data_IF_137443418869
#
_entry.id   IF_137443418869
#
_cell.length_a   1.000
_cell.length_b   1.000
_cell.length_c   1.000
_cell.angle_alpha   90.00
_cell.angle_beta   90.00
_cell.angle_gamma   90.00
#
_symmetry.space_group_name_H-M   'P 1'
#
loop_
_entity.id
_entity.type
_entity.pdbx_description
1 polymer ?
#
# COMPACT_ATOMS: atom_id res chain seq x y z
N UNK A 1 -45.87 4.75 17.24
CA UNK A 1 -44.57 3.84 17.18
C UNK A 1 -43.61 4.82 16.52
N UNK A 2 -43.02 4.89 15.40
CA UNK A 2 -41.89 5.62 14.63
C UNK A 2 -41.14 6.66 15.05
N UNK A 3 -41.62 7.54 16.29
CA UNK A 3 -41.40 8.67 16.79
C UNK A 3 -40.62 8.07 18.44
N UNK A 4 -41.45 7.33 18.79
CA UNK A 4 -40.35 6.55 19.67
C UNK A 4 -38.82 5.97 19.32
N UNK A 5 -39.06 4.96 18.38
CA UNK A 5 -38.31 4.44 17.90
C UNK A 5 -36.93 5.36 17.47
N UNK A 6 -37.42 6.54 16.61
CA UNK A 6 -36.36 7.76 16.23
C UNK A 6 -35.36 8.66 17.32
N UNK A 7 -36.38 8.28 18.48
CA UNK A 7 -36.03 9.23 19.34
C UNK A 7 -35.12 8.32 20.70
N UNK A 8 -35.03 6.88 20.89
CA UNK A 8 -34.79 5.90 21.01
C UNK A 8 -33.61 5.39 20.65
N UNK A 9 -33.85 5.37 19.22
CA UNK A 9 -32.11 5.20 18.27
C UNK A 9 -31.45 6.13 17.83
N UNK A 10 -31.67 7.81 18.66
CA UNK A 10 -31.17 8.61 18.23
C UNK A 10 -29.42 8.58 18.79
N UNK A 11 -28.64 8.65 17.68
CA UNK A 11 -27.38 8.06 18.49
C UNK A 11 -26.35 9.31 17.79
N UNK A 12 -27.48 10.91 18.26
CA UNK A 12 -26.08 11.86 17.74
C UNK A 12 -25.72 12.41 19.02
N UNK A 13 -25.92 11.70 20.20
CA UNK A 13 -24.86 12.06 21.60
C UNK A 13 -23.39 11.64 21.34
N UNK A 14 -22.89 10.66 20.31
CA UNK A 14 -22.22 9.63 20.20
C UNK A 14 -21.09 10.49 19.33
N UNK A 15 -21.38 11.41 18.76
CA UNK A 15 -20.85 12.68 18.13
C UNK A 15 -19.26 12.65 18.48
N UNK A 16 -18.88 12.91 20.12
CA UNK A 16 -17.90 13.49 20.31
C UNK A 16 -16.67 11.93 20.97
N UNK A 17 -17.76 10.42 20.72
CA UNK A 17 -17.02 9.23 21.38
C UNK A 17 -17.16 8.22 19.80
N UNK A 18 -17.21 9.27 18.91
CA UNK A 18 -17.22 7.86 17.59
C UNK A 18 -15.67 7.45 17.33
N UNK A 19 -14.93 8.63 17.31
CA UNK A 19 -13.51 8.26 16.93
C UNK A 19 -12.62 7.00 17.90
N UNK A 20 -12.91 6.94 19.21
CA UNK A 20 -13.01 6.23 20.06
C UNK A 20 -13.17 4.39 19.36
N UNK A 21 -14.14 4.30 18.83
CA UNK A 21 -14.43 3.02 17.92
C UNK A 21 -13.46 2.73 16.90
N UNK A 22 -13.31 3.72 16.27
CA UNK A 22 -11.89 3.76 15.23
C UNK A 22 -11.03 2.12 15.94
N UNK A 23 -10.29 2.54 16.69
CA UNK A 23 -9.26 1.04 17.01
C UNK A 23 -10.19 -0.19 16.95
N UNK A 24 -11.14 -0.04 17.90
CA UNK A 24 -12.18 -1.52 17.94
C UNK A 24 -12.50 -1.74 16.75
N UNK A 25 -13.01 -0.98 15.94
CA UNK A 25 -13.15 -1.28 14.53
C UNK A 25 -12.13 -2.05 13.85
N UNK A 26 -10.98 -1.27 13.38
CA UNK A 26 -9.69 -1.88 12.96
C UNK A 26 -9.39 -3.26 13.36
N UNK A 27 -9.15 -3.46 14.63
CA UNK A 27 -8.92 -4.52 15.85
C UNK A 27 -9.86 -5.67 15.07
N UNK A 28 -10.90 -5.42 15.11
CA UNK A 28 -12.20 -6.84 14.87
C UNK A 28 -12.35 -6.92 13.19
N UNK A 29 -11.84 -6.04 12.68
CA UNK A 29 -11.43 -6.03 10.53
C UNK A 29 -10.34 -6.84 11.01
N UNK A 30 -9.26 -6.62 11.50
CA UNK A 30 -7.56 -7.68 11.46
C UNK A 30 -8.37 -8.86 12.36
N UNK A 31 -8.82 -9.50 12.89
CA UNK A 31 -9.59 -10.62 13.66
C UNK A 31 -10.24 -11.47 13.05
N UNK A 32 -11.03 -10.51 11.88
CA UNK A 32 -12.10 -11.06 11.34
C UNK A 32 -12.72 -10.36 10.24
N UNK A 33 -12.08 -10.83 8.91
CA UNK A 33 -12.56 -10.20 7.82
C UNK A 33 -13.82 -9.89 7.47
N UNK A 34 -14.95 -11.02 8.07
CA UNK A 34 -16.05 -10.96 7.81
C UNK A 34 -16.88 -9.35 8.48
N UNK A 35 -16.19 -8.88 9.21
CA UNK A 35 -17.17 -8.33 9.78
C UNK A 35 -17.05 -6.54 9.15
N UNK A 36 -16.38 -6.56 7.67
CA UNK A 36 -16.19 -5.28 6.94
C UNK A 36 -17.42 -5.60 6.60
N UNK A 37 -18.59 -6.65 5.59
CA UNK A 37 -19.72 -6.78 5.76
C UNK A 37 -20.63 -5.73 5.98
N UNK A 38 -20.67 -5.91 7.81
CA UNK A 38 -21.23 -5.04 8.73
C UNK A 38 -21.23 -3.31 8.48
N UNK A 39 -19.95 -3.35 7.96
CA UNK A 39 -19.67 -2.11 8.16
C UNK A 39 -20.85 -0.78 7.44
N UNK A 40 -21.08 -1.40 6.59
CA UNK A 40 -22.10 -0.40 5.74
C UNK A 40 -23.47 -0.15 6.48
N UNK A 41 -23.96 -1.05 6.97
CA UNK A 41 -25.14 -0.76 8.24
C UNK A 41 -24.60 0.39 9.48
N UNK A 42 -23.29 0.11 9.76
CA UNK A 42 -22.68 1.25 11.01
C UNK A 42 -22.54 2.37 10.20
N UNK A 43 -22.14 2.36 9.09
CA UNK A 43 -21.71 4.14 8.69
C UNK A 43 -23.05 4.71 8.21
N UNK A 44 -24.10 3.95 7.54
CA UNK A 44 -25.46 4.55 7.53
C UNK A 44 -26.09 5.33 8.38
N UNK A 45 -25.93 3.65 9.29
CA UNK A 45 -26.35 4.93 10.93
C UNK A 45 -25.44 5.54 11.41
N UNK A 46 -24.31 6.02 11.34
CA UNK A 46 -23.53 6.89 11.47
C UNK A 46 -24.06 8.64 10.48
N UNK A 47 -24.46 8.14 9.60
CA UNK A 47 -24.73 9.47 8.87
C UNK A 47 -25.98 9.93 9.39
N UNK A 48 -26.78 9.08 9.92
CA UNK A 48 -28.24 9.31 10.76
C UNK A 48 -27.98 10.84 11.70
N UNK A 49 -26.67 10.83 12.51
CA UNK A 49 -26.24 11.70 13.18
C UNK A 49 -26.45 13.22 12.77
N UNK A 50 -25.90 13.10 11.63
CA UNK A 50 -26.16 14.68 11.25
C UNK A 50 -27.64 15.42 11.09
N UNK A 51 -28.53 14.57 11.26
CA UNK A 51 -30.28 15.22 10.89
C UNK A 51 -30.29 15.56 12.15
N UNK A 52 -29.56 16.13 13.51
CA UNK A 52 -30.20 16.01 14.32
C UNK A 52 -29.66 18.08 14.20
N UNK A 53 -28.39 18.39 13.83
CA UNK A 53 -28.05 19.62 13.56
C UNK A 53 -28.33 20.67 12.26
N UNK A 54 -28.83 19.65 11.29
CA UNK A 54 -29.03 19.89 10.09
C UNK A 54 -30.64 20.40 10.46
N UNK A 55 -31.64 19.72 11.36
CA UNK A 55 -33.02 19.51 11.36
C UNK A 55 -32.82 21.27 12.46
N UNK A 56 -31.95 21.51 12.94
CA UNK A 56 -32.15 22.87 14.32
C UNK A 56 -31.97 23.59 12.81
N UNK A 57 -30.53 23.87 12.09
CA UNK A 57 -30.30 24.86 11.57
C UNK A 57 -31.48 25.43 10.54
N UNK A 58 -31.90 24.25 9.58
CA UNK A 58 -33.26 25.01 9.01
C UNK A 58 -34.35 25.26 9.91
N UNK A 59 -34.51 24.93 11.09
CA UNK A 59 -35.70 25.40 11.99
C UNK A 59 -35.52 26.88 12.04
N UNK A 60 -34.12 27.05 12.36
CA UNK A 60 -33.76 28.85 12.86
C UNK A 60 -33.48 28.88 11.64
N UNK A 61 -33.96 28.95 9.94
CA UNK A 61 -33.92 29.61 8.80
C UNK A 61 -32.60 30.59 8.62
N UNK A 62 -30.98 29.58 9.03
CA UNK A 62 -29.63 30.21 9.25
C UNK A 62 -29.28 30.00 7.65
N UNK A 63 -28.45 31.15 6.81
CA UNK A 63 -27.87 31.24 5.61
C UNK A 63 -26.66 30.13 5.85
N UNK A 64 -26.43 29.40 7.27
CA UNK A 64 -24.92 28.79 6.94
C UNK A 64 -25.12 27.18 6.87
N UNK A 65 -26.37 27.06 6.54
CA UNK A 65 -27.05 25.52 6.37
C UNK A 65 -25.99 24.80 5.61
N UNK A 66 -25.58 25.21 4.38
CA UNK A 66 -24.52 24.63 3.75
C UNK A 66 -23.54 24.50 4.32
N UNK A 67 -22.67 25.42 5.16
CA UNK A 67 -21.00 25.25 5.46
C UNK A 67 -21.44 24.32 6.60
N UNK A 68 -22.16 23.75 7.61
CA UNK A 68 -22.65 23.23 8.67
C UNK A 68 -22.67 22.08 8.05
N UNK A 69 -23.75 21.73 6.96
CA UNK A 69 -23.49 20.18 6.15
C UNK A 69 -22.52 19.66 5.89
N UNK A 70 -21.71 20.69 5.10
CA UNK A 70 -20.35 20.46 4.77
C UNK A 70 -18.90 20.11 5.61
N UNK A 71 -19.38 20.93 6.76
CA UNK A 71 -18.47 20.30 7.80
C UNK A 71 -19.22 18.94 8.62
N UNK A 72 -20.07 18.31 8.90
CA UNK A 72 -19.96 17.38 9.86
C UNK A 72 -20.19 16.20 8.21
N UNK A 73 -20.38 16.62 6.93
CA UNK A 73 -20.26 15.65 6.11
C UNK A 73 -18.37 15.40 6.19
N UNK A 74 -18.00 16.15 6.29
CA UNK A 74 -16.33 16.05 5.89
C UNK A 74 -16.10 15.24 7.36
N UNK A 75 -16.21 15.59 8.57
CA UNK A 75 -15.71 14.57 9.37
C UNK A 75 -16.32 13.20 9.67
N UNK A 76 -17.70 12.74 8.59
CA UNK A 76 -17.61 11.64 8.68
C UNK A 76 -16.71 10.91 8.18
N UNK A 77 -16.70 11.75 6.30
CA UNK A 77 -16.01 10.73 5.56
C UNK A 77 -14.49 10.52 6.03
N UNK A 78 -14.00 11.38 6.97
CA UNK A 78 -12.52 11.39 7.71
C UNK A 78 -12.76 10.11 8.83
N UNK A 79 -13.72 10.06 9.35
CA UNK A 79 -13.86 8.57 10.58
C UNK A 79 -14.24 7.61 9.57
N UNK A 80 -14.51 7.81 8.51
CA UNK A 80 -15.08 6.38 7.34
C UNK A 80 -13.75 5.72 6.68
N UNK A 81 -12.85 7.44 6.07
CA UNK A 81 -11.53 6.84 5.49
C UNK A 81 -10.58 6.20 6.53
N UNK A 82 -10.59 6.35 7.84
CA UNK A 82 -9.92 6.40 8.60
C UNK A 82 -9.82 4.67 9.28
N UNK A 83 -11.41 4.09 9.82
CA UNK A 83 -11.66 3.10 9.52
C UNK A 83 -11.48 2.30 9.08
N UNK A 84 -11.89 2.41 7.31
CA UNK A 84 -11.36 1.66 6.32
C UNK A 84 -9.85 1.73 5.77
N UNK A 85 -8.69 2.25 6.41
CA UNK A 85 -7.37 2.30 6.02
C UNK A 85 -7.04 1.07 6.82
N UNK A 86 -7.09 0.85 7.59
CA UNK A 86 -7.13 -0.62 7.71
C UNK A 86 -6.73 -1.51 6.44
N UNK A 87 -8.19 -1.95 5.71
CA UNK A 87 -7.97 -2.79 4.98
C UNK A 87 -6.91 -3.29 3.97
N UNK A 88 -7.00 -1.96 3.23
CA UNK A 88 -5.05 -2.11 2.60
C UNK A 88 -4.08 -2.95 3.01
N UNK A 89 -3.72 -2.27 4.42
CA UNK A 89 -2.78 -2.90 4.73
C UNK A 89 -2.67 -4.20 5.41
N UNK A 90 -3.91 -4.98 5.71
CA UNK A 90 -4.49 -6.37 6.03
C UNK A 90 -4.30 -6.98 4.66
N UNK A 91 -4.32 -6.40 3.54
CA UNK A 91 -4.85 -7.17 2.37
C UNK A 91 -3.34 -6.95 2.20
N UNK A 92 -2.40 -6.10 2.25
CA UNK A 92 -0.57 -6.00 1.95
C UNK A 92 0.10 -7.12 3.02
N UNK A 93 -0.29 -7.26 4.28
CA UNK A 93 0.09 -8.20 4.85
C UNK A 93 -0.17 -9.58 4.29
N UNK A 94 -0.94 -10.00 3.92
CA UNK A 94 -1.15 -11.00 3.57
C UNK A 94 -0.62 -11.05 2.05
N UNK A 95 -0.51 -10.61 1.27
CA UNK A 95 0.19 -9.97 0.16
C UNK A 95 1.87 -10.61 0.28
N UNK A 96 2.46 -10.05 1.14
CA UNK A 96 3.63 -10.71 1.76
C UNK A 96 3.76 -12.00 1.92
N UNK A 97 2.66 -12.68 2.83
CA UNK A 97 2.60 -14.22 2.83
C UNK A 97 2.62 -14.35 2.01
N UNK A 98 1.97 -14.21 1.19
CA UNK A 98 2.00 -14.65 -0.69
C UNK A 98 2.70 -15.06 -1.39
N UNK A 99 3.75 -13.59 -1.17
CA UNK A 99 4.53 -13.52 -1.71
C UNK A 99 6.52 -14.52 -1.37
N UNK A 100 5.92 -14.85 -0.34
CA UNK A 100 7.04 -16.10 -0.05
C UNK A 100 6.59 -17.47 -0.08
N UNK A 101 5.29 -17.64 -0.40
CA UNK A 101 4.36 -19.09 -0.44
C UNK A 101 4.98 -19.71 -2.03
N UNK A 102 4.56 -18.19 -2.88
CA UNK A 102 4.91 -18.11 -4.38
C UNK A 102 5.99 -17.96 -4.77
N UNK A 103 7.29 -17.70 -4.05
CA UNK A 103 8.62 -17.74 -4.56
C UNK A 103 9.16 -19.06 -4.17
N UNK A 104 8.84 -19.04 -2.79
CA UNK A 104 10.17 -20.10 -2.01
C UNK A 104 9.14 -21.65 -2.17
N UNK A 105 8.18 -21.85 -1.44
CA UNK A 105 7.36 -22.94 -1.46
C UNK A 105 6.76 -23.76 -2.39
N UNK A 106 6.12 -23.17 -3.09
CA UNK A 106 5.34 -23.19 -4.34
C UNK A 106 6.28 -24.06 -5.83
N UNK A 107 6.18 -24.93 -6.23
CA UNK A 107 6.95 -25.09 -6.94
C UNK A 107 6.15 -25.33 -8.36
N UNK A 108 6.52 -24.45 -9.60
CA UNK A 108 5.88 -24.33 -10.60
C UNK A 108 5.86 -25.67 -11.42
N UNK A 109 4.87 -26.15 -11.75
CA UNK A 109 4.37 -27.28 -12.06
C UNK A 109 5.24 -27.28 -13.50
N UNK A 110 6.00 -28.23 -14.44
CA UNK A 110 6.97 -28.74 -15.26
C UNK A 110 5.50 -29.48 -16.26
N UNK A 111 5.94 -28.55 -17.50
CA UNK A 111 4.70 -29.65 -18.97
C UNK A 111 4.86 -30.90 -18.67
N UNK A 112 6.45 -31.68 -18.40
CA UNK A 112 5.90 -32.88 -18.32
C UNK A 112 7.17 -33.67 -17.06
N UNK A 113 6.00 -34.68 -16.71
CA UNK A 113 6.61 -35.15 -15.14
C UNK A 113 6.51 -36.43 -15.05
N UNK A 114 7.27 -37.22 -14.43
CA UNK A 114 7.13 -38.49 -13.11
C UNK A 114 6.13 -38.49 -12.63
N UNK A 115 4.71 -39.55 -12.79
CA UNK A 115 3.87 -39.94 -12.08
C UNK A 115 4.15 -39.65 -10.72
N UNK A 116 5.31 -40.20 -10.08
CA UNK A 116 5.75 -40.29 -8.80
C UNK A 116 6.05 -38.82 -8.11
N UNK A 117 7.05 -38.08 -8.82
CA UNK A 117 6.89 -36.97 -8.01
C UNK A 117 5.46 -35.78 -8.18
N UNK A 118 4.76 -36.45 -8.64
CA UNK A 118 3.24 -35.69 -8.62
C UNK A 118 2.94 -35.21 -7.02
N UNK A 119 3.24 -36.10 -6.06
CA UNK A 119 2.80 -35.72 -4.61
C UNK A 119 3.70 -34.75 -3.92
N UNK A 120 4.84 -34.80 -4.58
CA UNK A 120 6.00 -33.94 -4.51
C UNK A 120 5.59 -32.64 -4.59
N UNK A 121 4.88 -31.92 -6.06
CA UNK A 121 4.49 -30.98 -6.85
C UNK A 121 3.37 -30.72 -5.82
N UNK A 122 2.63 -31.58 -5.57
CA UNK A 122 1.23 -31.21 -4.78
C UNK A 122 1.32 -29.78 -3.73
N UNK A 123 2.58 -29.72 -2.94
CA UNK A 123 2.12 -28.53 -1.97
C UNK A 123 1.55 -29.13 -1.31
N UNK A 124 0.52 -29.75 -0.92
CA UNK A 124 -0.83 -29.39 -0.51
C UNK A 124 -1.12 -27.91 1.00
N UNK A 125 0.03 -28.21 2.02
CA UNK A 125 -0.24 -27.50 2.47
C UNK A 125 -0.15 -26.15 2.47
N UNK A 126 1.03 -25.85 1.66
CA UNK A 126 1.54 -24.46 1.08
C UNK A 126 0.30 -24.23 0.14
N UNK A 127 -0.49 -25.11 -0.64
CA UNK A 127 -1.02 -24.11 -1.87
C UNK A 127 -2.48 -24.33 -0.02
N UNK A 128 -3.47 -25.49 0.75
CA UNK A 128 -4.17 -24.31 1.45
C UNK A 128 -4.11 -23.62 2.21
N UNK A 129 -2.67 -22.90 2.83
CA UNK A 129 -2.41 -21.39 3.30
C UNK A 129 -2.44 -20.58 2.31
N UNK A 130 -1.93 -20.60 1.03
CA UNK A 130 -2.20 -19.79 0.18
C UNK A 130 -3.87 -19.58 -0.31
N UNK A 131 -4.85 -20.76 -0.29
CA UNK A 131 -6.08 -20.79 -0.50
C UNK A 131 -6.37 -19.65 0.55
N UNK A 132 -6.50 -20.15 1.98
CA UNK A 132 -6.54 -19.24 2.80
C UNK A 132 -6.68 -18.01 3.21
N UNK A 133 -5.17 -17.69 2.66
CA UNK A 133 -5.31 -15.99 1.96
C UNK A 133 -5.92 -15.14 1.46
N UNK A 134 -5.87 -15.90 0.32
CA UNK A 134 -6.74 -15.68 -1.00
C UNK A 134 -8.42 -15.36 -0.26
N UNK A 135 -8.60 -16.56 0.15
CA UNK A 135 -10.30 -16.15 0.90
C UNK A 135 -10.38 -15.28 1.47
N UNK A 136 -9.14 -14.47 2.65
CA UNK A 136 -9.32 -13.85 3.20
C UNK A 136 -9.20 -12.51 2.59
N UNK A 137 -8.42 -12.15 1.72
CA UNK A 137 -8.50 -11.21 1.02
C UNK A 137 -9.37 -10.56 -0.09
N UNK A 138 -10.04 -11.90 -0.35
CA UNK A 138 -11.32 -11.47 -0.96
C UNK A 138 -12.76 -11.04 -0.37
N UNK A 139 -12.99 -12.00 0.96
CA UNK A 139 -13.70 -11.28 2.37
C UNK A 139 -13.59 -9.72 2.36
N UNK A 140 -11.93 -9.48 2.50
CA UNK A 140 -11.91 -8.17 2.98
C UNK A 140 -11.97 -7.30 1.44
N UNK A 141 -12.39 -7.33 0.42
CA UNK A 141 -12.80 -6.94 -0.63
C UNK A 141 -13.84 -6.92 -1.29
N UNK A 142 -14.75 -8.19 -0.90
CA UNK A 142 -15.98 -7.81 -1.18
C UNK A 142 -16.96 -7.19 -0.22
N UNK A 143 -16.48 -6.95 1.57
CA UNK A 143 -16.98 -5.91 2.21
C UNK A 143 -16.02 -4.43 1.61
N UNK A 144 -15.50 -3.88 0.89
CA UNK A 144 -15.19 -2.54 0.03
C UNK A 144 -16.30 -2.51 -0.83
N UNK A 145 -16.53 -3.78 -1.32
CA UNK A 145 -17.85 -3.85 -2.33
C UNK A 145 -19.01 -3.74 -1.95
N UNK A 146 -19.48 -4.79 -1.27
CA UNK A 146 -20.73 -4.50 -0.54
C UNK A 146 -21.16 -2.64 -0.12
N UNK A 147 -20.15 -2.36 0.47
CA UNK A 147 -20.18 -0.63 0.91
C UNK A 147 -21.11 -0.04 -0.22
N UNK A 148 -20.34 -0.13 -1.54
CA UNK A 148 -20.67 0.61 -2.75
C UNK A 148 -20.47 1.96 -2.18
N UNK A 149 -20.93 2.79 -3.22
CA UNK A 149 -21.03 4.37 -3.14
C UNK A 149 -22.10 4.72 -1.88
N UNK A 150 -21.60 5.43 -0.86
CA UNK A 150 -22.40 5.40 0.00
C UNK A 150 -22.73 7.03 0.30
N UNK A 151 -23.43 7.35 0.73
CA UNK A 151 -23.59 9.00 0.76
C UNK A 151 -23.45 9.12 2.19
N UNK A 152 -22.16 10.15 2.68
CA UNK A 152 -22.43 10.75 4.04
C UNK A 152 -22.46 12.32 3.95
N UNK A 153 -24.16 12.18 4.26
CA UNK A 153 -24.85 13.41 4.09
C UNK A 153 -24.79 14.39 3.04
N UNK A 154 -24.27 15.25 2.17
CA UNK A 154 -23.72 15.84 0.93
C UNK A 154 -22.58 15.40 0.50
N UNK A 155 -21.76 14.23 1.24
CA UNK A 155 -20.17 13.90 0.00
C UNK A 155 -20.82 12.42 0.21
N UNK A 156 -20.58 11.92 -1.12
CA UNK A 156 -20.36 10.26 -1.76
C UNK A 156 -18.84 10.24 -1.37
N UNK A 157 -19.29 8.54 -0.76
CA UNK A 157 -18.00 8.12 -0.82
C UNK A 157 -18.00 7.09 -1.70
N UNK A 158 -16.46 6.56 -2.06
CA UNK A 158 -16.18 5.16 -3.61
C UNK A 158 -15.09 4.66 -2.30
N UNK A 159 -15.96 3.42 -1.53
CA UNK A 159 -14.64 2.76 -1.02
C UNK A 159 -14.03 1.57 -1.87
N UNK A 160 -13.98 1.76 -3.22
CA UNK A 160 -13.11 1.18 -4.41
C UNK A 160 -12.06 1.94 -4.50
N UNK A 161 -12.07 3.04 -4.52
CA UNK A 161 -11.47 4.18 -4.33
C UNK A 161 -10.45 4.69 -3.42
N UNK A 162 -10.66 4.58 -2.21
CA UNK A 162 -10.09 4.07 -0.84
C UNK A 162 -9.17 3.24 -1.00
N UNK A 163 -9.96 1.92 -1.29
CA UNK A 163 -9.35 0.74 -1.37
C UNK A 163 -7.75 0.71 -2.38
N UNK A 164 -8.33 1.30 -3.52
CA UNK A 164 -7.08 1.52 -4.51
C UNK A 164 -5.81 2.26 -3.70
N UNK A 165 -6.38 3.47 -3.60
CA UNK A 165 -5.06 4.50 -2.88
C UNK A 165 -4.73 3.96 -2.01
N UNK A 166 -5.01 3.25 -0.78
CA UNK A 166 -4.46 2.49 0.19
C UNK A 166 -3.63 1.49 -0.20
N UNK A 167 -3.66 0.74 -1.01
CA UNK A 167 -2.83 -0.38 -1.78
C UNK A 167 -1.61 0.18 -2.56
N UNK A 168 -2.01 1.38 -3.31
CA UNK A 168 -1.09 2.19 -4.05
C UNK A 168 -0.01 3.04 -2.83
N UNK A 169 -0.43 3.09 -1.57
CA UNK A 169 0.52 3.75 -0.26
C UNK A 169 1.02 2.41 0.13
N UNK A 170 0.52 1.12 0.33
CA UNK A 170 1.48 0.12 0.89
C UNK A 170 2.21 -0.21 0.32
N UNK A 171 1.94 -0.81 -1.32
CA UNK A 171 3.07 -0.63 -1.95
C UNK A 171 4.14 0.57 -1.97
N UNK A 172 3.99 1.30 -2.17
CA UNK A 172 4.65 2.50 -2.45
C UNK A 172 5.92 2.75 -0.97
N UNK A 173 5.22 2.81 0.41
CA UNK A 173 5.76 2.22 1.22
C UNK A 173 6.75 0.98 1.18
N UNK A 174 6.34 0.00 0.89
CA UNK A 174 7.19 -1.75 0.67
C UNK A 174 8.36 -1.19 -0.20
N UNK A 175 8.02 -0.71 -1.64
CA UNK A 175 8.91 -0.47 -2.87
C UNK A 175 9.82 0.92 -2.25
N UNK A 176 9.80 1.43 -1.63
CA UNK A 176 10.52 2.35 -1.01
C UNK A 176 11.36 2.35 0.07
N UNK A 177 10.89 0.96 0.76
CA UNK A 177 11.96 0.25 2.11
C UNK A 177 12.70 -0.50 1.12
N UNK A 178 12.21 -1.28 0.29
CA UNK A 178 13.02 -2.54 -0.27
C UNK A 178 14.43 -1.84 -1.16
N UNK A 179 13.52 -0.83 -2.00
CA UNK A 179 15.23 -0.03 -2.47
C UNK A 179 15.94 0.83 -1.39
N UNK A 180 15.43 1.57 -0.60
CA UNK A 180 16.21 1.80 0.14
C UNK A 180 17.43 1.12 0.83
N UNK A 181 16.78 -0.02 1.45
CA UNK A 181 17.69 -0.90 2.30
C UNK A 181 18.72 -1.73 1.55
N UNK A 182 18.12 -2.04 -0.43
CA UNK A 182 18.82 -3.12 -1.07
C UNK A 182 20.19 -2.36 -1.57
N UNK A 183 20.29 -0.60 -1.27
CA UNK A 183 21.54 0.03 -1.76
C UNK A 183 22.02 0.86 -0.68
N UNK A 184 22.00 -0.24 0.65
CA UNK A 184 22.60 -0.03 1.80
C UNK A 184 24.23 -1.04 1.45
N UNK A 185 25.39 -0.42 1.35
CA UNK A 185 26.41 -1.40 1.17
C UNK A 185 27.39 -1.25 2.13
N UNK A 186 27.86 -2.24 2.59
CA UNK A 186 28.31 -2.40 3.71
C UNK A 186 29.83 -3.04 3.71
N UNK A 187 30.77 -2.37 4.10
CA UNK A 187 32.14 -2.52 3.11
C UNK A 187 32.61 -4.11 4.36
N UNK A 188 32.17 -4.51 4.95
CA UNK A 188 32.16 -5.72 5.98
C UNK A 188 30.94 -6.53 5.86
N UNK A 189 30.98 -7.60 5.13
CA UNK A 189 30.39 -8.73 5.62
C UNK A 189 30.80 -9.70 6.40
N UNK A 190 29.99 -10.37 7.34
CA UNK A 190 30.48 -11.21 8.50
C UNK A 190 31.26 -12.53 7.96
N UNK A 191 31.21 -12.72 6.41
CA UNK A 191 31.89 -14.07 5.78
C UNK A 191 33.09 -13.61 5.15
N UNK A 192 33.59 -11.98 4.97
CA UNK A 192 34.61 -11.87 4.17
C UNK A 192 34.07 -11.91 2.84
N UNK A 193 32.99 -12.11 2.27
CA UNK A 193 32.82 -11.56 0.62
C UNK A 193 32.03 -10.61 0.69
N UNK A 194 33.00 -8.97 -0.13
CA UNK A 194 32.70 -7.92 -0.82
C UNK A 194 30.92 -8.13 -1.51
N UNK A 195 30.29 -7.20 -0.53
CA UNK A 195 29.02 -7.00 -1.23
C UNK A 195 29.05 -6.46 -2.42
N UNK A 196 28.77 -7.48 -3.97
CA UNK A 196 28.93 -6.34 -5.20
C UNK A 196 27.65 -5.93 -5.63
N UNK A 197 27.94 -5.08 -6.38
CA UNK A 197 26.78 -3.97 -6.95
C UNK A 197 25.94 -4.96 -7.96
N UNK A 198 26.29 -5.97 -8.48
CA UNK A 198 25.77 -7.29 -8.66
C UNK A 198 24.82 -8.40 -7.47
N UNK A 199 25.26 -8.63 -6.66
CA UNK A 199 24.31 -9.30 -5.73
C UNK A 199 23.57 -8.41 -5.06
N UNK A 200 23.58 -6.96 -4.64
CA UNK A 200 22.80 -6.08 -4.45
C UNK A 200 21.53 -6.21 -5.47
N UNK A 201 21.78 -6.07 -6.64
CA UNK A 201 20.41 -6.25 -7.61
C UNK A 201 19.93 -7.71 -7.97
N UNK A 202 21.05 -8.54 -7.74
CA UNK A 202 20.26 -9.69 -8.08
C UNK A 202 19.09 -10.16 -6.79
N UNK A 203 19.71 -9.78 -5.30
CA UNK A 203 18.99 -9.67 -4.43
C UNK A 203 17.46 -8.96 -4.37
N UNK A 204 17.72 -7.55 -5.02
CA UNK A 204 16.51 -6.64 -5.22
C UNK A 204 15.57 -7.52 -6.49
N UNK A 205 16.38 -7.53 -7.52
CA UNK A 205 15.19 -8.31 -8.28
C UNK A 205 14.39 -9.43 -7.63
N UNK A 206 15.15 -10.25 -7.07
CA UNK A 206 14.28 -11.62 -6.36
C UNK A 206 13.27 -11.21 -5.50
N UNK A 207 13.78 -10.28 -4.93
CA UNK A 207 12.46 -9.90 -3.97
C UNK A 207 11.01 -8.76 -4.82
N UNK A 208 11.97 -8.09 -5.47
CA UNK A 208 10.23 -7.41 -6.78
C UNK A 208 10.24 -8.13 -7.46
N UNK A 209 10.38 -9.10 -7.88
CA UNK A 209 9.67 -10.58 -9.19
C UNK A 209 8.82 -11.16 -7.66
N UNK A 210 9.44 -11.52 -6.90
CA UNK A 210 7.77 -11.64 -6.06
C UNK A 210 6.96 -11.19 -5.32
N UNK A 211 7.27 -9.74 -5.08
CA UNK A 211 5.86 -9.22 -4.40
C UNK A 211 5.01 -9.08 -5.65
N UNK A 212 5.96 -8.32 -7.26
CA UNK A 212 4.76 -8.40 -8.91
C UNK A 212 4.43 -9.82 -8.80
N UNK A 213 4.65 -11.01 -8.55
CA UNK A 213 4.03 -12.10 -9.02
C UNK A 213 2.93 -12.73 -8.03
N UNK A 214 3.15 -11.82 -6.65
CA UNK A 214 1.90 -12.13 -5.60
C UNK A 214 1.00 -10.84 -6.08
N UNK A 215 1.13 -9.45 -6.38
CA UNK A 215 0.35 -8.96 -6.77
C UNK A 215 -0.12 -9.21 -7.75
N UNK A 216 0.21 -9.63 -8.69
CA UNK A 216 -0.59 -10.54 -10.40
C UNK A 216 -1.18 -11.33 -10.29
N UNK A 217 -1.08 -11.94 -9.04
CA UNK A 217 -2.04 -13.47 -8.33
C UNK A 217 -3.27 -13.00 -7.44
N UNK A 218 -2.92 -11.88 -7.07
CA UNK A 218 -4.68 -11.24 -6.24
C UNK A 218 -5.25 -10.57 -7.00
N UNK A 219 -4.60 -9.88 -8.40
CA UNK A 219 -5.29 -8.58 -9.05
C UNK A 219 -7.29 -9.09 -8.97
N UNK A 220 -6.99 -10.03 -9.42
CA UNK A 220 -8.42 -10.58 -9.90
C UNK A 220 -9.62 -10.62 -8.60
N UNK A 221 -8.98 -11.23 -7.39
CA UNK A 221 -10.09 -10.85 -6.18
C UNK A 221 -10.27 -9.39 -5.96
N UNK A 222 -9.23 -8.82 -5.89
CA UNK A 222 -9.16 -7.14 -5.64
C UNK A 222 -10.19 -6.58 -6.68
N UNK A 223 -10.18 -6.62 -7.88
CA UNK A 223 -10.77 -6.27 -9.56
C UNK A 223 -10.11 -4.79 -9.29
N UNK A 224 -8.92 -4.81 -9.63
CA UNK A 224 -7.73 -3.75 -9.62
C UNK A 224 -7.20 -4.06 -10.56
N UNK A 225 -6.19 -3.35 -11.77
CA UNK A 225 -5.10 -3.76 -12.49
C UNK A 225 -3.29 -3.26 -11.72
N UNK A 226 -3.34 -4.63 -11.31
CA UNK A 226 -2.20 -4.55 -10.42
C UNK A 226 -0.65 -4.29 -11.10
N UNK A 227 -0.58 -4.69 -12.38
CA UNK A 227 0.43 -4.43 -13.21
C UNK A 227 1.09 -3.33 -13.81
N UNK A 228 -0.60 -2.37 -13.91
CA UNK A 228 -0.81 -1.02 -14.06
C UNK A 228 -0.34 -0.21 -12.66
N UNK A 229 -0.87 -0.41 -11.60
CA UNK A 229 -0.34 0.17 -10.32
C UNK A 229 0.96 -0.27 -9.69
N UNK A 230 1.52 -1.22 -10.02
CA UNK A 230 3.06 -1.37 -9.68
C UNK A 230 4.10 -0.95 -10.65
N UNK A 231 3.79 -0.34 -11.56
CA UNK A 231 4.55 0.23 -12.71
C UNK A 231 4.51 1.89 -12.27
N UNK A 232 3.45 2.45 -12.40
CA UNK A 232 3.13 3.78 -12.34
C UNK A 232 3.84 4.07 -10.33
N UNK A 233 3.90 3.22 -9.72
CA UNK A 233 4.22 3.41 -7.91
C UNK A 233 5.72 3.24 -8.13
N UNK A 234 6.50 2.35 -9.27
CA UNK A 234 7.43 1.80 -9.20
C UNK A 234 8.50 3.27 -9.54
N UNK A 235 7.64 3.86 -10.83
CA UNK A 235 8.79 4.91 -11.70
C UNK A 235 8.35 6.22 -10.65
N UNK A 236 7.33 6.57 -9.80
CA UNK A 236 7.01 7.50 -9.09
C UNK A 236 7.93 7.46 -7.73
N UNK A 237 8.61 6.83 -7.26
CA UNK A 237 9.48 6.46 -6.15
C UNK A 237 10.44 6.46 -6.94
N UNK A 238 11.31 6.54 -8.30
CA UNK A 238 12.22 6.45 -8.68
C UNK A 238 12.56 7.80 -9.09
N UNK A 239 11.43 8.39 -9.82
CA UNK A 239 11.97 10.15 -10.24
C UNK A 239 11.74 10.36 -8.85
N UNK A 240 11.03 10.02 -8.05
CA UNK A 240 11.31 11.22 -6.75
C UNK A 240 12.75 10.78 -5.91
N UNK A 241 13.14 9.92 -5.73
CA UNK A 241 14.43 9.74 -5.45
C UNK A 241 15.32 10.71 -6.42
N UNK A 242 15.23 10.19 -7.65
CA UNK A 242 16.02 11.74 -9.21
C UNK A 242 16.05 12.57 -8.73
N UNK A 243 15.01 13.51 -8.67
CA UNK A 243 14.71 14.86 -8.46
C UNK A 243 15.14 15.48 -6.50
N UNK A 244 14.86 14.60 -5.43
CA UNK A 244 15.44 14.82 -4.55
C UNK A 244 16.93 14.74 -4.39
N UNK A 245 17.81 14.02 -5.31
CA UNK A 245 19.32 14.20 -5.50
C UNK A 245 19.62 15.49 -6.78
N UNK A 246 18.58 15.61 -7.56
CA UNK A 246 19.12 16.41 -8.30
C UNK A 246 19.17 17.93 -8.12
N UNK A 247 18.00 18.26 -7.03
CA UNK A 247 17.68 19.53 -6.56
C UNK A 247 18.53 19.22 -5.55
N UNK A 248 19.25 18.98 -4.59
CA UNK A 248 20.80 19.09 -3.78
C UNK A 248 21.73 19.31 -4.46
N UNK A 249 21.85 18.29 -5.61
CA UNK A 249 23.18 19.02 -6.37
C UNK A 249 23.47 20.44 -7.11
N UNK A 250 22.14 21.10 -7.22
CA UNK A 250 21.72 22.71 -8.03
C UNK A 250 21.20 23.04 -6.61
N UNK A 251 21.56 23.14 -5.43
CA UNK A 251 21.00 24.05 -4.10
C UNK A 251 19.66 24.78 -4.48
N UNK A 252 18.98 24.25 -5.22
CA UNK A 252 17.72 25.02 -5.42
C UNK A 252 16.70 24.37 -4.35
N UNK A 253 15.78 24.72 -3.83
CA UNK A 253 14.71 25.08 -3.15
C UNK A 253 13.70 23.91 -3.30
N UNK A 254 13.46 22.54 -3.00
CA UNK A 254 12.28 21.62 -3.29
C UNK A 254 11.36 21.93 -2.81
N UNK A 255 9.73 22.31 -3.54
CA UNK A 255 8.55 22.48 -3.13
C UNK A 255 7.90 21.31 -3.19
N UNK A 256 7.59 20.64 -2.86
CA UNK A 256 6.67 18.93 -3.25
C UNK A 256 5.43 20.24 -3.47
N UNK A 257 5.29 19.38 -4.83
CA UNK A 257 3.10 19.64 -5.22
C UNK A 257 2.47 18.99 -4.01
N UNK A 258 1.34 19.98 -3.40
CA UNK A 258 0.58 19.66 -2.36
C UNK A 258 -0.27 18.33 -2.60
N UNK A 259 -0.49 18.69 -4.03
CA UNK A 259 -1.55 17.80 -4.08
C UNK A 259 -1.53 16.28 -4.40
N UNK A 260 -0.22 15.85 -4.74
CA UNK A 260 0.15 14.18 -4.37
C UNK A 260 0.03 14.03 -2.81
N UNK A 261 0.24 14.37 -1.52
CA UNK A 261 0.08 14.08 -0.61
C UNK A 261 -0.81 13.03 0.09
N UNK A 262 -2.27 13.60 -0.38
CA UNK A 262 -3.19 12.27 -0.29
C UNK A 262 -3.65 10.97 -0.41
N UNK A 263 -3.22 11.07 -1.87
CA UNK A 263 -3.20 9.79 -2.79
C UNK A 263 -2.02 8.92 -2.77
N UNK A 264 -0.62 9.22 -2.23
CA UNK A 264 0.07 8.78 -2.67
C UNK A 264 1.22 8.86 -1.36
N UNK A 265 1.68 7.54 -1.17
CA UNK A 265 3.15 7.81 -0.19
C UNK A 265 3.79 8.54 -0.37
N UNK A 266 4.65 9.14 0.43
CA UNK A 266 5.60 10.17 0.75
C UNK A 266 7.08 9.54 1.22
N UNK A 267 7.66 9.12 -0.38
CA UNK A 267 9.55 8.03 0.47
C UNK A 267 10.26 9.24 1.91
N UNK A 268 9.99 8.78 2.88
CA UNK A 268 10.98 8.75 3.99
C UNK A 268 12.16 8.08 3.81
N UNK A 269 13.40 8.90 2.76
CA UNK A 269 14.87 8.40 3.25
C UNK A 269 15.52 8.67 4.15
N UNK A 270 15.79 7.97 5.23
CA UNK A 270 16.63 8.20 6.44
C UNK A 270 17.93 8.15 5.35
N UNK A 271 18.81 9.66 5.64
CA UNK A 271 20.08 9.66 5.11
C UNK A 271 20.73 8.61 6.16
N UNK A 272 22.01 8.51 5.66
CA UNK A 272 22.88 6.77 6.00
C UNK A 272 24.03 7.69 6.53
N UNK A 273 24.56 8.45 5.19
CA UNK A 273 25.32 9.06 5.35
C UNK A 273 25.53 10.50 5.30
N UNK A 274 26.21 11.88 5.42
CA UNK A 274 26.20 12.92 4.82
C UNK A 274 26.15 12.95 3.65
N UNK A 275 26.20 11.90 2.55
CA UNK A 275 26.57 12.84 0.97
C UNK A 275 25.32 12.21 0.15
N UNK A 276 24.67 11.10 0.59
CA UNK A 276 23.63 10.21 0.35
C UNK A 276 22.24 10.41 0.58
N UNK A 277 21.08 11.31 -0.10
CA UNK A 277 20.21 11.31 0.96
C UNK A 277 18.75 10.39 0.51
N UNK A 278 18.96 9.61 -0.58
CA UNK A 278 18.13 8.97 -1.49
C UNK A 278 18.99 7.43 -1.72
N UNK A 279 18.72 6.18 -2.25
CA UNK A 279 18.96 5.11 -2.52
C UNK A 279 19.19 5.45 -3.93
N UNK A 280 19.32 6.40 -4.20
CA UNK A 280 19.50 6.76 -5.82
C UNK A 280 20.91 7.39 -5.71
N UNK A 281 20.89 8.04 -4.72
CA UNK A 281 22.83 9.07 -4.87
C UNK A 281 23.66 7.37 -4.36
N UNK A 282 23.50 7.22 -3.44
CA UNK A 282 24.26 5.65 -2.97
C UNK A 282 24.54 4.86 -4.50
N UNK A 283 23.27 4.77 -5.24
CA UNK A 283 23.56 3.79 -6.28
C UNK A 283 24.64 4.19 -7.37
N UNK A 284 24.69 5.86 -7.62
CA UNK A 284 25.13 6.68 -8.42
C UNK A 284 26.50 6.78 -8.19
N UNK A 285 27.03 6.96 -6.79
CA UNK A 285 28.25 6.83 -6.55
C UNK A 285 28.92 5.32 -6.48
N UNK A 286 27.94 4.34 -6.01
CA UNK A 286 28.86 3.15 -6.39
C UNK A 286 29.13 2.84 -7.73
N UNK A 287 28.62 3.41 -8.48
CA UNK A 287 28.72 3.17 -10.12
C UNK A 287 29.98 3.76 -10.37
N UNK A 288 29.94 5.08 -9.92
CA UNK A 288 31.06 6.14 -9.95
C UNK A 288 32.53 5.64 -9.45
N UNK A 289 32.68 4.84 -8.19
CA UNK A 289 33.43 4.55 -7.48
C UNK A 289 33.70 2.67 -8.24
N UNK A 290 33.17 2.34 -9.26
CA UNK A 290 33.70 1.21 -9.82
C UNK A 290 34.08 1.63 -11.20
N UNK A 291 33.96 2.76 -11.53
CA UNK A 291 33.75 3.23 -13.31
C UNK A 291 35.32 3.98 -13.43
N UNK A 292 35.91 3.81 -12.07
CA UNK A 292 37.45 4.60 -11.76
C UNK A 292 38.12 3.42 -11.79
N UNK A 293 37.81 1.56 -11.39
CA UNK A 293 38.74 0.52 -11.52
C UNK A 293 38.33 -0.43 -12.98
N UNK A 294 37.76 0.23 -14.03
CA UNK A 294 37.16 0.07 -15.46
C UNK A 294 37.30 0.73 -16.49
N UNK A 295 36.30 -0.09 -17.59
CA UNK A 295 36.66 0.34 -19.16
C UNK A 295 35.91 0.02 -19.40
N UNK A 296 35.04 1.32 -20.30
CA UNK A 296 33.90 0.44 -21.08
C UNK A 296 34.23 -0.05 -22.46
N UNK A 297 33.44 -1.08 -23.10
CA UNK A 297 33.30 -1.45 -24.34
C UNK A 297 32.01 -1.04 -24.74
N UNK A 298 32.81 -0.24 -26.09
CA UNK A 298 31.54 0.71 -26.32
C UNK A 298 30.06 -0.65 -27.72
N UNK A 299 31.72 -1.68 -28.27
CA UNK A 299 31.26 -2.56 -28.86
C UNK A 299 29.82 -3.87 -28.48
N UNK A 300 30.30 -3.67 -27.10
CA UNK A 300 29.31 -4.67 -25.77
C UNK A 300 28.53 -3.82 -25.21
N UNK A 301 28.46 -2.59 -25.66
CA UNK A 301 27.77 -1.69 -24.56
C UNK A 301 27.70 -2.18 -23.30
N UNK A 302 28.93 -2.46 -22.09
CA UNK A 302 29.22 -2.90 -21.38
C UNK A 302 30.34 -2.11 -20.72
N UNK A 303 30.49 -2.24 -19.35
CA UNK A 303 32.00 -2.42 -18.64
C UNK A 303 32.16 -3.21 -18.06
N UNK A 304 33.99 -3.18 -18.15
CA UNK A 304 34.74 -4.18 -17.72
C UNK A 304 35.64 -3.94 -16.87
N UNK A 305 35.96 -4.73 -15.59
CA UNK A 305 37.36 -4.61 -15.12
C UNK A 305 38.50 -4.38 -16.09
N UNK A 306 39.97 -4.59 -15.33
CA UNK A 306 40.88 -4.44 -15.79
C UNK A 306 41.26 -5.77 -16.26
N UNK A 307 40.74 -6.72 -16.08
CA UNK A 307 40.96 -8.34 -16.11
C UNK A 307 39.50 -8.47 -17.19
N UNK A 308 38.79 -7.72 -17.67
CA UNK A 308 37.46 -8.36 -18.59
C UNK A 308 36.97 -9.00 -18.20
N UNK A 309 36.24 -8.91 -17.00
CA UNK A 309 35.21 -9.34 -16.31
C UNK A 309 34.33 -8.46 -16.18
#
# INVERSE_FOLDING_TARGET
MLINISSISDFSYAWKAIEDFIPLIQTEISKRPNTVLLLKTVFLKLASIMNVPLKRIIEYNSEDMRSVAKYYSGELVKFVKRTLSIIPTNIFQKLEEISVLLTMNIKEMETKMLKETLKDFSCYEDRYVLAKRTHEISMLTEGMLVLDKTLMGVIEIDPKEILVDGLRKELGKTLAKMLHEGFIFSRKSMMGDVETLESKFQMLKDKFTGLKRSLEYIQDFLNIQGEQIWREELTRIINFAVEKEAINLVNKKYQPDLDYQDKFYIPTFIPIDANDFTFMGRLLRNINDSLGKGFYLDSLSSWYDHQGQ
#
